data_IF_885521787034
#
_entry.id   IF_885521787034
#
_cell.length_a   1.000
_cell.length_b   1.000
_cell.length_c   1.000
_cell.angle_alpha   90.00
_cell.angle_beta   90.00
_cell.angle_gamma   90.00
#
_symmetry.space_group_name_H-M   'P 1'
#
loop_
_entity.id
_entity.type
_entity.pdbx_description
1 polymer ?
#
# COMPACT_ATOMS: atom_id res chain seq x y z
N UNK A 1 -61.01 -23.62 35.80
CA UNK A 1 -59.96 -23.26 36.85
C UNK A 1 -58.89 -22.03 36.31
N UNK A 2 -59.09 -21.08 37.05
CA UNK A 2 -58.71 -19.79 36.35
C UNK A 2 -57.67 -18.72 37.73
N UNK A 3 -57.04 -18.25 36.56
CA UNK A 3 -56.05 -17.21 37.57
C UNK A 3 -55.66 -17.10 39.00
N UNK A 4 -54.38 -16.47 39.28
CA UNK A 4 -53.77 -15.72 39.00
C UNK A 4 -52.90 -15.12 40.26
N UNK A 5 -51.81 -14.44 40.35
CA UNK A 5 -51.14 -13.53 41.87
C UNK A 5 -49.84 -13.98 41.74
N UNK A 6 -48.43 -13.65 41.47
CA UNK A 6 -48.11 -12.17 42.12
C UNK A 6 -47.74 -12.26 43.60
N UNK A 7 -46.13 -12.15 44.17
CA UNK A 7 -45.88 -11.13 44.79
C UNK A 7 -44.43 -10.94 45.14
N UNK A 8 -43.93 -9.50 44.82
CA UNK A 8 -43.08 -8.79 45.10
C UNK A 8 -42.57 -8.50 46.62
N UNK A 9 -41.55 -8.29 46.80
CA UNK A 9 -41.14 -7.62 47.87
C UNK A 9 -40.20 -6.25 47.34
N UNK A 10 -41.07 -5.28 47.94
CA UNK A 10 -40.26 -3.68 47.35
C UNK A 10 -40.14 -3.39 48.84
N UNK A 11 -39.61 -2.27 48.89
CA UNK A 11 -38.68 -1.64 50.11
C UNK A 11 -38.10 -2.23 50.91
N UNK A 12 -36.98 -1.32 51.31
CA UNK A 12 -36.51 0.24 52.29
C UNK A 12 -35.37 0.61 51.48
N UNK A 13 -35.58 1.86 51.67
CA UNK A 13 -35.07 3.37 51.38
C UNK A 13 -33.99 3.29 52.22
N UNK A 14 -32.71 3.96 51.74
CA UNK A 14 -31.89 4.63 52.34
C UNK A 14 -30.69 5.62 51.74
N UNK A 15 -30.93 6.28 51.76
CA UNK A 15 -29.74 7.05 50.62
C UNK A 15 -28.85 7.56 51.33
N UNK A 16 -27.57 7.35 51.06
CA UNK A 16 -26.18 7.91 51.55
C UNK A 16 -25.40 8.37 50.04
N UNK A 17 -26.06 9.46 49.57
CA UNK A 17 -25.17 10.35 48.70
C UNK A 17 -23.47 10.43 48.95
N UNK A 18 -22.69 9.63 48.39
CA UNK A 18 -20.84 10.10 48.58
C UNK A 18 -20.76 10.03 47.58
N UNK A 19 -19.86 10.97 47.09
CA UNK A 19 -19.06 11.38 45.35
C UNK A 19 -18.16 10.82 45.14
N UNK A 20 -17.95 10.76 43.63
CA UNK A 20 -16.28 9.98 43.15
C UNK A 20 -15.69 9.23 43.29
N UNK A 21 -15.68 8.33 42.20
CA UNK A 21 -14.63 7.53 41.71
C UNK A 21 -14.58 6.63 40.36
N UNK A 22 -14.10 7.70 39.32
CA UNK A 22 -13.66 7.75 38.27
C UNK A 22 -14.41 6.44 37.17
N UNK A 23 -15.24 6.59 35.84
CA UNK A 23 -15.32 5.88 35.00
C UNK A 23 -14.07 5.76 34.43
N UNK A 24 -13.96 3.79 34.02
CA UNK A 24 -13.19 3.58 33.36
C UNK A 24 -13.87 3.20 32.07
N UNK A 25 -13.88 3.50 30.61
CA UNK A 25 -14.57 3.25 29.98
C UNK A 25 -13.82 1.93 29.41
N UNK A 26 -15.09 0.87 29.21
CA UNK A 26 -14.76 -0.69 28.42
C UNK A 26 -14.12 -0.24 27.08
N UNK A 27 -12.95 -0.47 26.74
CA UNK A 27 -12.43 0.00 25.20
C UNK A 27 -12.63 -1.67 24.49
N UNK A 28 -13.98 -1.75 24.15
CA UNK A 28 -13.89 -2.64 22.42
C UNK A 28 -12.68 -1.98 21.65
N UNK A 29 -11.49 -3.26 21.74
CA UNK A 29 -10.63 -3.09 20.94
C UNK A 29 -11.32 -3.71 19.51
N UNK A 30 -11.39 -2.76 18.56
CA UNK A 30 -11.57 -3.34 17.61
C UNK A 30 -9.99 -3.66 16.71
N UNK A 31 -9.77 -4.56 15.99
CA UNK A 31 -8.47 -4.82 15.47
C UNK A 31 -8.08 -3.92 14.25
N UNK A 32 -7.36 -3.08 14.73
CA UNK A 32 -7.32 -2.13 13.54
C UNK A 32 -5.96 -2.94 12.73
N UNK A 33 -6.23 -3.21 11.48
CA UNK A 33 -5.24 -4.21 11.25
C UNK A 33 -4.10 -3.07 10.82
N UNK A 34 -2.83 -3.43 11.90
CA UNK A 34 -1.78 -2.03 12.07
C UNK A 34 -0.95 -2.40 10.50
N UNK A 35 -1.59 -2.40 9.96
CA UNK A 35 -0.16 -1.87 8.95
C UNK A 35 0.90 -1.57 8.59
N UNK A 36 1.75 -2.26 9.66
CA UNK A 36 3.08 -1.68 9.97
C UNK A 36 3.87 -2.05 8.68
N UNK A 37 4.10 -0.61 8.33
CA UNK A 37 4.93 0.08 7.01
C UNK A 37 6.07 0.20 8.21
N UNK A 38 6.70 -1.34 8.85
CA UNK A 38 8.40 -1.37 9.02
C UNK A 38 9.28 -0.90 8.36
N UNK A 39 9.54 0.07 8.33
CA UNK A 39 11.16 0.72 7.72
C UNK A 39 11.61 -0.55 6.27
N UNK A 40 10.83 -0.60 5.43
CA UNK A 40 10.41 -1.87 4.46
C UNK A 40 11.71 -0.94 3.02
N UNK A 41 12.69 -1.39 3.20
CA UNK A 41 13.30 -0.81 1.68
C UNK A 41 11.75 -0.17 0.52
N UNK A 42 12.51 0.70 0.38
CA UNK A 42 11.50 1.57 -0.76
C UNK A 42 11.21 0.07 -2.33
N UNK A 43 9.66 -0.15 -2.07
CA UNK A 43 9.31 -1.51 -2.91
C UNK A 43 8.20 -0.52 -3.97
N UNK A 44 8.02 -1.58 -5.30
CA UNK A 44 7.22 -0.75 -6.15
C UNK A 44 6.29 -1.85 -6.36
N UNK A 45 4.88 -1.52 -6.66
CA UNK A 45 3.60 -2.57 -7.74
C UNK A 45 4.48 -2.51 -8.89
N UNK A 46 5.08 -3.58 -9.39
CA UNK A 46 5.02 -3.76 -11.30
C UNK A 46 3.89 -4.92 -11.51
N UNK A 47 3.68 -4.99 -12.87
CA UNK A 47 3.45 -5.71 -13.48
C UNK A 47 3.94 -7.25 -14.18
N UNK A 48 3.33 -8.18 -13.35
CA UNK A 48 4.57 -9.45 -13.34
C UNK A 48 4.76 -9.92 -14.67
N UNK A 49 4.24 -9.54 -16.07
CA UNK A 49 5.12 -9.62 -17.41
C UNK A 49 6.16 -8.72 -17.78
N UNK A 50 6.55 -7.88 -16.79
CA UNK A 50 7.14 -6.04 -17.03
C UNK A 50 8.42 -6.44 -15.94
N UNK A 51 8.25 -7.42 -14.94
CA UNK A 51 9.14 -7.21 -13.91
C UNK A 51 10.31 -8.19 -14.39
N UNK A 52 11.51 -7.60 -14.47
CA UNK A 52 12.65 -8.48 -14.82
C UNK A 52 13.77 -7.84 -14.09
N UNK A 53 14.61 -9.49 -12.92
CA UNK A 53 16.00 -8.83 -12.41
C UNK A 53 16.79 -8.28 -12.93
N UNK A 54 16.65 -6.96 -12.10
CA UNK A 54 18.02 -6.23 -12.47
C UNK A 54 17.85 -5.40 -13.56
N UNK A 55 16.46 -5.06 -14.09
CA UNK A 55 16.46 -3.87 -15.35
C UNK A 55 16.38 -2.80 -15.15
N UNK A 56 17.25 -1.97 -15.46
CA UNK A 56 17.42 -0.97 -15.54
C UNK A 56 16.18 -0.12 -16.28
N UNK A 57 15.58 0.73 -15.68
CA UNK A 57 14.53 2.02 -16.15
C UNK A 57 14.27 3.41 -15.47
N UNK A 58 13.99 4.16 -16.43
CA UNK A 58 14.24 5.36 -16.33
C UNK A 58 13.01 5.84 -15.76
N UNK A 59 12.82 7.02 -15.05
CA UNK A 59 11.28 6.98 -14.72
C UNK A 59 10.94 8.29 -15.52
N UNK A 60 9.95 8.77 -16.40
CA UNK A 60 9.72 9.90 -16.98
C UNK A 60 8.78 10.27 -16.54
N UNK A 61 7.78 9.95 -16.33
CA UNK A 61 6.47 10.83 -15.42
C UNK A 61 5.40 10.49 -14.49
N UNK A 62 5.25 11.19 -13.75
CA UNK A 62 3.90 10.51 -12.93
C UNK A 62 2.38 10.57 -13.38
N UNK A 63 2.14 9.04 -13.51
CA UNK A 63 0.62 9.24 -13.93
C UNK A 63 -0.13 9.86 -12.90
N UNK A 64 -1.56 10.86 -13.68
CA UNK A 64 -2.78 11.10 -13.05
C UNK A 64 -3.30 10.04 -12.14
N UNK A 65 -3.32 10.39 -10.67
CA UNK A 65 -4.26 9.81 -9.46
C UNK A 65 -5.28 8.99 -10.18
N UNK A 66 -6.17 9.75 -10.63
CA UNK A 66 -7.35 8.90 -11.35
C UNK A 66 -7.04 7.87 -12.63
N UNK A 67 -5.51 7.58 -12.77
CA UNK A 67 -5.49 6.30 -13.82
C UNK A 67 -4.94 6.15 -13.09
N UNK A 68 -4.00 6.18 -12.04
CA UNK A 68 -3.52 5.38 -10.62
C UNK A 68 -4.34 4.20 -10.15
N UNK A 69 -5.71 5.12 -9.87
CA UNK A 69 -6.35 3.93 -9.31
C UNK A 69 -6.98 2.94 -9.90
N UNK A 70 -7.54 3.82 -11.17
CA UNK A 70 -8.28 2.97 -12.58
C UNK A 70 -7.16 1.31 -12.54
N UNK A 71 -6.05 1.81 -12.82
CA UNK A 71 -5.25 0.61 -12.85
C UNK A 71 -4.72 -0.68 -12.02
N UNK A 72 -4.94 -0.03 -10.70
CA UNK A 72 -4.61 -0.45 -9.39
C UNK A 72 -6.19 -0.71 -8.74
N UNK A 73 -7.69 -1.34 -9.50
CA UNK A 73 -8.73 -1.30 -9.09
C UNK A 73 -9.17 -2.59 -9.78
N UNK A 74 -9.57 -3.73 -9.66
CA UNK A 74 -9.70 -5.47 -9.98
C UNK A 74 -11.11 -4.72 -11.25
N UNK A 75 -10.53 -5.42 -12.50
CA UNK A 75 -11.72 -5.08 -13.56
C UNK A 75 -13.09 -5.91 -13.26
N UNK A 76 -12.53 -6.85 -12.19
CA UNK A 76 -13.54 -7.99 -11.86
C UNK A 76 -14.89 -7.60 -10.96
N UNK A 77 -14.81 -6.53 -10.04
CA UNK A 77 -15.70 -5.81 -9.24
C UNK A 77 -15.55 -6.30 -8.04
N UNK A 78 -14.64 -7.10 -7.37
CA UNK A 78 -13.99 -6.95 -6.18
C UNK A 78 -12.70 -6.50 -6.15
N UNK A 79 -12.32 -5.88 -4.74
CA UNK A 79 -11.27 -5.22 -4.74
C UNK A 79 -10.24 -6.40 -4.12
N UNK A 80 -8.92 -7.09 -4.55
CA UNK A 80 -8.21 -7.46 -3.19
C UNK A 80 -8.13 -6.79 -2.29
N UNK A 81 -8.04 -7.92 -1.36
CA UNK A 81 -7.49 -7.22 -0.03
C UNK A 81 -6.64 -6.42 0.34
N UNK A 82 -5.59 -7.55 -0.21
CA UNK A 82 -4.09 -6.69 -0.39
C UNK A 82 -4.12 -5.47 -0.49
N UNK A 83 -4.99 -4.83 -1.52
CA UNK A 83 -4.84 -3.58 -1.81
C UNK A 83 -6.24 -2.55 -1.40
N UNK A 84 -6.55 -2.59 -0.19
CA UNK A 84 -7.65 -1.81 -0.11
C UNK A 84 -7.97 -0.45 -0.43
N UNK A 85 -6.29 0.55 -0.60
CA UNK A 85 -6.38 1.76 -0.35
C UNK A 85 -5.37 2.29 -1.76
N UNK A 86 -6.03 2.24 -2.98
CA UNK A 86 -5.37 1.98 -4.05
C UNK A 86 -4.86 3.54 -4.31
N UNK A 87 -5.62 4.55 -4.24
CA UNK A 87 -5.04 5.90 -3.92
C UNK A 87 -3.94 6.28 -3.14
N UNK A 88 -3.66 5.29 -2.00
CA UNK A 88 -2.43 5.82 -1.77
C UNK A 88 -0.86 5.29 -2.57
N UNK A 89 -1.33 4.92 -3.77
CA UNK A 89 -0.20 4.40 -4.91
C UNK A 89 -0.06 5.71 -5.91
N UNK A 90 1.02 6.30 -5.58
CA UNK A 90 1.59 6.76 -7.19
C UNK A 90 2.17 5.90 -7.94
N UNK A 91 1.38 6.16 -9.79
CA UNK A 91 1.70 5.66 -10.53
C UNK A 91 2.43 6.23 -11.14
N UNK A 92 3.45 5.84 -12.20
CA UNK A 92 4.75 6.21 -12.66
C UNK A 92 4.86 5.28 -14.30
N UNK A 93 5.65 6.36 -15.25
CA UNK A 93 5.98 5.51 -16.44
C UNK A 93 7.41 5.69 -16.19
N UNK A 94 8.10 4.36 -16.89
CA UNK A 94 9.09 4.04 -16.59
C UNK A 94 9.73 3.58 -18.18
N UNK A 95 11.04 4.10 -18.56
CA UNK A 95 11.28 3.52 -20.15
C UNK A 95 12.68 2.80 -19.75
N UNK A 96 12.29 1.42 -20.48
CA UNK A 96 13.62 1.04 -20.26
C UNK A 96 14.22 0.89 -21.72
N UNK A 97 15.89 0.90 -21.74
CA UNK A 97 16.40 1.21 -22.93
C UNK A 97 17.61 -0.40 -23.12
N UNK A 98 18.02 -0.68 -24.63
CA UNK A 98 18.97 -1.53 -24.50
C UNK A 98 20.21 -1.11 -24.14
N UNK A 99 21.34 -1.63 -24.33
CA UNK A 99 22.90 -1.42 -24.34
C UNK A 99 23.05 -0.86 -25.58
N UNK A 100 22.42 -0.80 -26.11
CA UNK A 100 22.56 -0.09 -28.21
C UNK A 100 22.09 1.59 -27.62
N UNK A 101 21.19 1.62 -26.38
CA UNK A 101 20.69 3.33 -26.46
C UNK A 101 18.94 2.92 -26.92
N UNK A 102 18.65 1.79 -27.75
CA UNK A 102 17.54 1.64 -27.86
C UNK A 102 16.41 1.76 -27.13
N UNK A 103 15.09 2.47 -27.23
CA UNK A 103 14.11 2.11 -26.19
C UNK A 103 13.76 0.20 -26.26
N UNK A 104 13.41 0.14 -25.42
CA UNK A 104 13.17 -1.92 -25.32
C UNK A 104 11.48 -1.88 -24.81
N UNK A 105 11.21 -0.68 -24.32
CA UNK A 105 10.18 -0.31 -23.21
C UNK A 105 9.21 0.25 -22.40
N UNK A 106 8.52 0.59 -22.10
CA UNK A 106 7.85 1.14 -21.09
C UNK A 106 6.89 0.54 -20.09
N UNK A 107 6.95 0.73 -19.22
CA UNK A 107 6.71 -0.04 -17.95
C UNK A 107 6.23 0.79 -16.86
N UNK A 108 4.77 0.90 -16.40
CA UNK A 108 4.35 1.35 -15.45
C UNK A 108 4.76 0.71 -13.74
N UNK A 109 4.80 1.36 -12.86
CA UNK A 109 5.56 1.21 -11.65
C UNK A 109 4.84 2.29 -10.70
N UNK A 110 4.04 1.67 -9.60
CA UNK A 110 3.26 2.03 -8.32
C UNK A 110 4.11 1.90 -6.97
N UNK A 111 3.91 3.25 -6.28
CA UNK A 111 4.59 3.53 -4.92
C UNK A 111 4.02 4.10 -4.50
N UNK A 112 3.99 3.71 -2.96
CA UNK A 112 3.48 4.07 -2.03
C UNK A 112 4.01 5.54 -1.29
N UNK A 113 5.53 5.11 -1.68
CA UNK A 113 6.69 6.92 -1.66
C UNK A 113 7.13 6.90 -2.63
N UNK A 114 6.83 8.85 -2.65
CA UNK A 114 7.75 9.21 -4.05
C UNK A 114 8.65 9.03 -4.57
N UNK A 115 8.82 8.25 -5.56
CA UNK A 115 9.64 8.46 -6.48
C UNK A 115 10.32 9.37 -7.65
N UNK A 116 11.61 10.09 -7.70
CA UNK A 116 11.82 10.62 -8.28
C UNK A 116 11.71 10.77 -10.07
N UNK A 117 11.36 11.71 -10.45
CA UNK A 117 11.23 11.77 -12.26
C UNK A 117 12.43 12.02 -12.80
N UNK A 118 12.59 11.55 -14.06
CA UNK A 118 13.91 11.51 -14.65
C UNK A 118 15.46 10.59 -13.57
N UNK A 119 14.45 10.09 -12.68
CA UNK A 119 15.81 9.59 -11.50
C UNK A 119 15.88 7.74 -12.80
N UNK A 120 17.16 6.98 -12.48
CA UNK A 120 17.33 6.30 -12.99
C UNK A 120 17.11 4.80 -11.47
N UNK A 121 16.55 3.70 -11.82
CA UNK A 121 16.24 2.84 -11.07
C UNK A 121 16.51 1.08 -11.86
N UNK A 122 16.97 0.52 -10.81
CA UNK A 122 16.84 -0.98 -11.03
C UNK A 122 16.24 -1.76 -10.31
N UNK A 123 15.20 -2.80 -11.20
CA UNK A 123 14.71 -3.66 -10.34
C UNK A 123 15.41 -4.71 -9.60
N UNK A 124 15.02 -5.02 -7.89
CA UNK A 124 16.22 -5.76 -7.26
C UNK A 124 15.87 -7.29 -7.84
N UNK A 125 16.72 -7.95 -7.13
CA UNK A 125 16.53 -9.39 -7.85
C UNK A 125 15.88 -10.68 -7.28
N UNK A 126 14.61 -9.73 -6.00
CA UNK A 126 13.86 -10.32 -5.40
C UNK A 126 12.68 -10.09 -5.50
N UNK A 127 11.63 -10.33 -5.90
CA UNK A 127 9.81 -10.21 -5.94
C UNK A 127 9.15 -10.78 -5.52
N UNK A 128 8.54 -10.57 -5.00
CA UNK A 128 7.13 -11.29 -4.46
C UNK A 128 5.62 -11.10 -5.10
N UNK A 129 4.77 -12.58 -4.94
CA UNK A 129 3.51 -11.92 -5.51
C UNK A 129 2.67 -10.97 -4.61
N UNK A 130 2.39 -9.73 -5.48
CA UNK A 130 1.59 -9.14 -4.51
C UNK A 130 0.37 -9.40 -4.66
N UNK A 131 -0.25 -9.54 -5.90
CA UNK A 131 -1.51 -9.70 -6.38
C UNK A 131 -1.76 -10.14 -7.51
N UNK A 132 -2.68 -11.45 -7.71
CA UNK A 132 -2.59 -12.50 -8.42
C UNK A 132 -3.60 -11.98 -9.26
N UNK A 133 -4.82 -11.36 -9.01
CA UNK A 133 -5.75 -11.14 -9.52
C UNK A 133 -5.92 -9.69 -10.29
N UNK A 134 -4.60 -8.59 -10.08
CA UNK A 134 -3.95 -7.64 -10.13
C UNK A 134 -2.70 -7.88 -11.60
N UNK A 135 -2.51 -9.06 -11.41
CA UNK A 135 -0.92 -9.46 -12.12
C UNK A 135 -0.17 -8.15 -11.71
N UNK A 136 0.07 -8.37 -10.52
CA UNK A 136 0.87 -7.29 -10.00
C UNK A 136 2.41 -8.26 -8.96
N UNK A 137 3.16 -7.68 -8.75
CA UNK A 137 4.22 -8.32 -8.03
C UNK A 137 4.91 -6.84 -7.20
N UNK A 138 4.98 -7.28 -5.86
CA UNK A 138 5.64 -6.62 -5.17
C UNK A 138 7.28 -6.21 -5.22
N UNK A 139 8.26 -5.56 -5.86
CA UNK A 139 9.88 -5.70 -6.16
C UNK A 139 10.31 -4.30 -5.14
N UNK A 140 11.33 -4.51 -4.55
CA UNK A 140 12.57 -3.37 -4.31
C UNK A 140 12.84 -2.84 -5.56
N UNK A 141 13.06 -1.42 -5.18
CA UNK A 141 13.91 -0.85 -6.18
C UNK A 141 15.22 -0.29 -5.76
N UNK A 142 16.29 0.19 -6.74
CA UNK A 142 17.69 0.77 -6.29
C UNK A 142 17.48 1.71 -7.11
N UNK A 143 18.21 2.89 -6.52
CA UNK A 143 18.48 3.93 -7.48
C UNK A 143 19.71 3.92 -8.08
N UNK A 144 19.65 3.97 -9.30
CA UNK A 144 20.78 3.29 -10.20
C UNK A 144 21.79 4.85 -10.54
N UNK A 145 22.85 5.27 -10.21
CA UNK A 145 23.41 5.67 -10.50
C UNK A 145 24.13 6.19 -11.48
N UNK A 146 23.66 7.21 -12.68
CA UNK A 146 24.47 7.24 -13.87
C UNK A 146 25.59 7.18 -13.33
N UNK A 147 27.02 6.45 -13.83
CA UNK A 147 27.87 6.77 -14.13
C UNK A 147 27.83 7.93 -15.01
N UNK A 148 28.14 9.10 -14.30
CA UNK A 148 28.24 10.93 -14.97
C UNK A 148 29.30 10.70 -15.53
N UNK A 149 28.99 10.91 -16.61
CA UNK A 149 30.91 10.79 -17.67
C UNK A 149 31.46 10.93 -17.50
N UNK A 150 32.20 9.93 -17.31
CA UNK A 150 34.09 10.00 -17.26
C UNK A 150 34.68 11.56 -17.79
N UNK A 151 35.15 12.02 -16.88
CA UNK A 151 35.67 13.22 -17.29
C UNK A 151 36.72 12.83 -17.62
N UNK A 152 36.70 13.56 -19.38
CA UNK A 152 37.86 13.39 -20.11
C UNK A 152 39.02 14.14 -19.69
N UNK A 153 39.97 13.77 -19.46
CA UNK A 153 41.43 14.98 -19.20
C UNK A 153 41.41 15.41 -19.98
N UNK A 154 41.74 16.79 -21.01
CA UNK A 154 42.18 17.41 -21.69
C UNK A 154 43.73 17.79 -21.61
#
# INVERSE_FOLDING_TARGET
MVLAGTDVPEHASDGCRNESASVGPATATDGEATDTEADSEPFVLVAMDDYRPGLRFELMERLPAPISVAMLTSPVGEQPSVLSRPDEYVGYVGRSVFDSGQVRGFTTVFSRRSLETEGRYAFGRDAGVFSVELHLLRATVRRSESDAGESLPV
#
